data_IF_363180092046
#
_entry.id   IF_363180092046
#
_cell.length_a   1.000
_cell.length_b   1.000
_cell.length_c   1.000
_cell.angle_alpha   90.00
_cell.angle_beta   90.00
_cell.angle_gamma   90.00
#
_symmetry.space_group_name_H-M   'P 1'
#
loop_
_entity.id
_entity.type
_entity.pdbx_description
1 polymer ?
#
# COMPACT_ATOMS: atom_id res chain seq x y z
N UNK A 1 -10.91 -22.67 -11.89
CA UNK A 1 -10.95 -22.05 -10.23
C UNK A 1 -10.47 -23.62 -9.65
N UNK A 2 -9.41 -23.35 -9.49
CA UNK A 2 -8.45 -24.88 -9.22
C UNK A 2 -9.44 -25.66 -7.98
N UNK A 3 -10.06 -26.72 -7.71
CA UNK A 3 -10.69 -27.38 -7.39
C UNK A 3 -9.70 -27.66 -5.60
N UNK A 4 -8.60 -27.59 -5.68
CA UNK A 4 -7.88 -27.98 -4.69
C UNK A 4 -8.21 -26.62 -3.75
N UNK A 5 -8.02 -25.31 -3.90
CA UNK A 5 -8.29 -24.37 -3.52
C UNK A 5 -9.99 -24.39 -2.67
N UNK A 6 -10.55 -24.71 -3.30
CA UNK A 6 -12.13 -25.02 -2.70
C UNK A 6 -12.20 -26.22 -1.34
N UNK A 7 -10.85 -27.20 -1.89
CA UNK A 7 -10.87 -28.55 -1.06
C UNK A 7 -10.45 -27.98 0.38
N UNK A 8 -9.54 -26.78 0.11
CA UNK A 8 -8.50 -26.59 1.19
C UNK A 8 -9.29 -25.77 2.10
N UNK A 9 -10.43 -24.89 1.75
CA UNK A 9 -11.14 -23.70 2.34
C UNK A 9 -12.12 -24.95 3.13
N UNK A 10 -12.57 -25.81 2.27
CA UNK A 10 -13.67 -26.93 2.87
C UNK A 10 -13.52 -27.54 3.97
N UNK A 11 -11.92 -27.69 4.44
CA UNK A 11 -11.07 -29.41 4.78
C UNK A 11 -11.13 -28.16 6.14
N UNK A 12 -10.34 -27.22 6.27
CA UNK A 12 -10.24 -25.70 6.86
C UNK A 12 -11.79 -25.88 7.95
N UNK A 13 -13.03 -25.69 6.90
CA UNK A 13 -14.26 -25.51 8.08
C UNK A 13 -14.87 -26.52 8.25
N UNK A 14 -14.46 -27.64 8.44
CA UNK A 14 -15.65 -29.03 9.02
C UNK A 14 -14.57 -29.57 9.92
N UNK A 15 -13.20 -29.24 10.32
CA UNK A 15 -12.53 -29.19 11.30
C UNK A 15 -12.45 -29.40 12.87
N UNK A 16 -13.24 -28.35 12.62
CA UNK A 16 -12.77 -27.23 14.33
C UNK A 16 -14.05 -26.38 14.89
N UNK A 17 -14.91 -27.31 15.04
CA UNK A 17 -16.69 -26.22 15.47
C UNK A 17 -16.04 -26.33 17.52
N UNK A 18 -15.63 -25.04 17.50
CA UNK A 18 -15.56 -24.44 18.61
C UNK A 18 -15.36 -22.87 18.62
N UNK A 19 -17.04 -22.29 18.70
CA UNK A 19 -17.36 -20.63 18.55
C UNK A 19 -15.85 -19.76 19.33
N UNK A 20 -14.94 -19.77 18.47
CA UNK A 20 -13.89 -18.29 19.16
C UNK A 20 -14.73 -17.20 18.18
N UNK A 21 -14.89 -16.43 19.18
CA UNK A 21 -15.50 -14.95 18.75
C UNK A 21 -14.80 -14.79 17.43
N UNK A 22 -16.00 -14.27 16.25
CA UNK A 22 -15.48 -13.62 15.17
C UNK A 22 -15.59 -12.19 14.97
N UNK A 23 -14.25 -11.18 14.56
CA UNK A 23 -14.22 -10.03 14.51
C UNK A 23 -14.09 -9.44 13.68
N UNK A 24 -15.11 -8.50 13.13
CA UNK A 24 -15.52 -7.63 12.17
C UNK A 24 -15.12 -6.44 12.26
N UNK A 25 -14.62 -5.32 11.51
CA UNK A 25 -14.57 -4.16 11.43
C UNK A 25 -14.50 -3.25 10.10
N UNK A 26 -15.61 -2.26 10.56
CA UNK A 26 -15.20 -1.78 9.11
C UNK A 26 -15.02 -0.10 9.42
N UNK A 27 -14.05 0.27 8.37
CA UNK A 27 -13.17 1.74 8.04
C UNK A 27 -13.63 2.56 7.15
N UNK A 28 -14.25 3.83 7.41
CA UNK A 28 -14.80 4.94 6.39
C UNK A 28 -13.88 5.57 6.37
N UNK A 29 -12.78 6.01 5.21
CA UNK A 29 -12.61 7.04 4.63
C UNK A 29 -12.81 8.14 4.15
N UNK A 30 -12.75 9.44 4.07
CA UNK A 30 -13.49 10.24 3.03
C UNK A 30 -12.81 11.53 2.81
N UNK A 31 -13.08 12.01 1.75
CA UNK A 31 -12.09 13.75 1.67
C UNK A 31 -12.52 14.43 1.12
N UNK A 32 -13.05 15.66 0.82
CA UNK A 32 -13.04 16.66 0.25
C UNK A 32 -11.73 17.07 -0.69
N UNK A 33 -11.19 17.02 -1.92
CA UNK A 33 -10.38 18.17 -2.37
C UNK A 33 -10.53 19.09 -3.28
N UNK A 34 -9.44 19.54 -3.29
CA UNK A 34 -9.30 21.49 -3.88
C UNK A 34 -8.01 21.16 -4.40
N UNK A 35 -8.03 21.94 -5.71
CA UNK A 35 -6.78 22.43 -6.23
C UNK A 35 -6.68 24.19 -6.43
N UNK A 36 -5.91 24.55 -6.51
CA UNK A 36 -5.41 26.67 -6.70
C UNK A 36 -6.74 26.81 -8.19
N UNK A 37 -6.69 25.81 -9.04
CA UNK A 37 -7.21 26.21 -10.15
C UNK A 37 -8.68 25.96 -10.03
N UNK A 38 -9.61 25.63 -8.69
CA UNK A 38 -11.05 25.70 -8.51
C UNK A 38 -11.34 24.54 -8.90
N UNK A 39 -10.89 23.08 -9.20
CA UNK A 39 -11.29 21.94 -9.37
C UNK A 39 -11.02 21.52 -7.91
N UNK A 40 -12.07 20.79 -8.23
CA UNK A 40 -12.76 19.65 -6.78
C UNK A 40 -13.16 18.25 -6.87
N UNK A 41 -12.40 17.82 -6.22
CA UNK A 41 -12.93 16.39 -6.50
C UNK A 41 -13.35 15.56 -4.41
N UNK A 42 -14.31 14.70 -4.64
CA UNK A 42 -14.31 13.73 -3.05
C UNK A 42 -13.84 12.20 -3.43
N UNK A 43 -13.22 12.01 -2.90
CA UNK A 43 -12.98 9.86 -2.92
C UNK A 43 -13.33 10.01 -1.14
N UNK A 44 -13.47 8.57 -1.48
CA UNK A 44 -13.85 7.54 -0.35
C UNK A 44 -13.53 6.28 -0.57
N UNK A 45 -12.80 5.64 0.74
CA UNK A 45 -13.05 4.13 0.52
C UNK A 45 -13.71 3.97 2.07
N UNK A 46 -13.74 2.88 1.55
CA UNK A 46 -14.68 1.82 2.74
C UNK A 46 -14.07 0.63 2.46
N UNK A 47 -13.56 0.43 3.66
CA UNK A 47 -13.01 -1.42 4.26
C UNK A 47 -13.82 -2.02 5.22
N UNK A 48 -14.01 -3.36 5.01
CA UNK A 48 -14.48 -4.13 5.85
C UNK A 48 -13.69 -5.17 5.91
N UNK A 49 -13.11 -5.77 7.06
CA UNK A 49 -12.29 -6.65 7.42
C UNK A 49 -12.82 -7.50 8.17
N UNK A 50 -12.81 -8.95 8.03
CA UNK A 50 -13.19 -10.12 8.99
C UNK A 50 -12.20 -11.04 9.13
N UNK A 51 -12.41 -11.36 10.28
CA UNK A 51 -11.33 -12.47 10.88
C UNK A 51 -11.70 -13.50 11.52
N UNK A 52 -11.51 -14.79 11.25
CA UNK A 52 -12.05 -15.95 11.98
C UNK A 52 -11.27 -17.01 12.26
N UNK A 53 -10.87 -17.20 13.90
CA UNK A 53 -9.90 -18.36 14.20
C UNK A 53 -10.45 -19.49 14.06
N UNK A 54 -9.44 -20.15 13.46
CA UNK A 54 -9.91 -21.92 12.96
C UNK A 54 -9.58 -22.76 14.13
N UNK A 55 -8.35 -22.39 14.43
CA UNK A 55 -7.89 -23.37 15.34
C UNK A 55 -6.47 -22.72 16.51
N UNK A 56 -5.90 -23.29 16.78
CA UNK A 56 -4.87 -22.85 17.57
C UNK A 56 -4.12 -22.38 16.56
N UNK A 57 -3.57 -20.91 16.48
CA UNK A 57 -2.22 -20.31 15.96
C UNK A 57 -2.80 -20.81 14.65
N UNK A 58 -4.25 -20.84 14.12
CA UNK A 58 -4.64 -20.58 12.25
C UNK A 58 -5.96 -20.05 12.40
N UNK A 59 -5.66 -18.54 11.56
CA UNK A 59 -7.04 -17.86 11.11
C UNK A 59 -7.05 -17.93 10.19
N UNK A 60 -8.92 -17.70 9.50
CA UNK A 60 -8.47 -17.12 8.42
C UNK A 60 -8.86 -15.33 8.16
N UNK A 61 -8.19 -14.79 7.44
CA UNK A 61 -8.15 -13.23 6.95
C UNK A 61 -9.24 -12.94 5.84
N UNK A 62 -9.94 -12.05 6.03
CA UNK A 62 -10.57 -11.74 4.73
C UNK A 62 -11.01 -9.78 4.84
N UNK A 63 -10.74 -9.63 3.89
CA UNK A 63 -11.27 -8.28 3.50
C UNK A 63 -11.18 -7.75 2.43
N UNK A 64 -12.37 -6.67 2.56
CA UNK A 64 -12.70 -5.94 1.11
C UNK A 64 -12.58 -4.96 1.04
N UNK A 65 -12.58 -3.87 0.49
CA UNK A 65 -12.44 -2.36 -0.50
C UNK A 65 -13.28 -2.14 -1.68
N UNK A 66 -14.31 -0.87 -0.81
CA UNK A 66 -14.88 0.22 -1.94
C UNK A 66 -14.18 1.38 -1.91
N UNK A 67 -14.26 2.01 -3.36
CA UNK A 67 -13.62 3.36 -3.79
C UNK A 67 -14.39 4.13 -4.60
N UNK A 68 -15.52 4.93 -3.94
CA UNK A 68 -15.78 6.10 -4.93
C UNK A 68 -15.00 7.58 -5.16
N UNK A 69 -15.07 8.11 -6.32
CA UNK A 69 -14.60 9.45 -6.41
C UNK A 69 -15.71 10.16 -7.24
N UNK A 70 -15.94 11.58 -7.09
CA UNK A 70 -16.75 12.01 -8.36
C UNK A 70 -16.07 12.90 -9.22
N UNK A 71 -14.54 12.55 -9.07
CA UNK A 71 -13.97 13.43 -10.71
C UNK A 71 -12.97 12.00 -11.23
N UNK A 72 -13.32 11.87 -12.51
CA UNK A 72 -12.80 10.76 -13.16
C UNK A 72 -11.22 11.35 -13.18
N UNK A 73 -10.04 10.75 -13.20
CA UNK A 73 -8.82 11.00 -12.98
C UNK A 73 -8.47 11.93 -11.77
N UNK A 74 -9.45 12.24 -10.20
CA UNK A 74 -8.83 12.84 -9.80
C UNK A 74 -8.78 14.49 -10.05
N UNK A 75 -8.18 15.38 -9.27
CA UNK A 75 -7.79 16.70 -9.59
C UNK A 75 -6.14 17.16 -9.52
N UNK A 76 -5.44 16.25 -9.73
CA UNK A 76 -3.45 15.92 -9.55
C UNK A 76 -3.02 16.09 -10.92
N UNK A 77 -2.42 16.80 -10.80
CA UNK A 77 -1.07 16.64 -11.83
C UNK A 77 0.11 15.62 -11.14
N UNK A 78 0.23 15.33 -10.07
CA UNK A 78 1.61 15.00 -9.11
C UNK A 78 1.62 13.23 -9.84
N UNK A 79 2.65 13.35 -10.12
CA UNK A 79 2.87 11.49 -10.23
C UNK A 79 2.90 10.45 -9.35
N UNK A 80 3.26 11.35 -7.59
CA UNK A 80 3.35 10.88 -7.00
C UNK A 80 1.99 10.21 -5.86
N UNK A 81 0.65 11.36 -5.99
CA UNK A 81 -0.27 11.02 -5.54
C UNK A 81 -0.23 11.81 -4.54
N UNK A 82 -1.47 12.76 -3.68
CA UNK A 82 -1.34 13.54 -3.01
C UNK A 82 -2.09 12.81 -1.82
N UNK A 83 -3.13 12.08 -2.38
CA UNK A 83 -4.12 11.38 -1.32
C UNK A 83 -3.51 10.05 -1.38
N UNK A 84 -3.72 9.19 -0.74
CA UNK A 84 -2.94 7.63 -0.86
C UNK A 84 -4.41 6.65 -0.82
N UNK A 85 -6.02 7.39 -0.75
CA UNK A 85 -7.01 6.81 -1.33
C UNK A 85 -7.94 7.16 -2.25
N UNK A 86 -7.22 8.27 -3.05
CA UNK A 86 -7.84 8.51 -4.37
C UNK A 86 -7.16 7.82 -5.24
N UNK A 87 -8.29 7.05 -5.59
CA UNK A 87 -7.98 5.77 -6.44
C UNK A 87 -9.44 5.35 -8.07
N UNK A 88 -9.29 4.97 -8.51
CA UNK A 88 -10.83 4.81 -9.90
C UNK A 88 -11.75 3.75 -9.08
N UNK A 89 -12.67 4.41 -9.82
CA UNK A 89 -14.28 4.20 -8.75
C UNK A 89 -14.32 2.55 -8.88
N UNK A 90 -14.25 1.87 -7.79
CA UNK A 90 -14.17 0.76 -7.13
C UNK A 90 -15.36 -0.24 -6.68
N UNK A 91 -16.35 -0.64 -6.99
CA UNK A 91 -17.53 -1.21 -6.83
C UNK A 91 -16.95 -1.92 -5.22
N UNK A 92 -16.49 -3.32 -5.48
CA UNK A 92 -15.86 -4.14 -4.47
C UNK A 92 -14.78 -4.88 -5.13
N UNK A 93 -13.65 -4.45 -4.78
CA UNK A 93 -12.39 -5.46 -4.61
C UNK A 93 -12.01 -6.43 -3.24
N UNK A 94 -11.12 -7.36 -3.77
CA UNK A 94 -10.88 -8.09 -2.68
C UNK A 94 -9.18 -7.85 -2.01
N UNK A 95 -8.99 -7.08 -0.86
CA UNK A 95 -8.05 -7.19 -0.60
C UNK A 95 -6.88 -7.69 0.27
N UNK A 96 -7.91 -8.90 1.29
CA UNK A 96 -7.09 -9.55 1.89
C UNK A 96 -8.13 -11.18 1.64
N UNK A 97 -7.71 -12.23 1.37
CA UNK A 97 -8.62 -13.77 1.69
C UNK A 97 -7.54 -14.89 1.64
N UNK A 98 -7.17 -15.31 3.03
CA UNK A 98 -5.90 -16.42 2.91
C UNK A 98 -5.85 -16.89 4.76
N UNK A 99 -5.08 -17.44 4.50
CA UNK A 99 -4.96 -18.10 5.93
C UNK A 99 -3.68 -17.80 6.82
N UNK A 100 -3.87 -17.38 7.82
CA UNK A 100 -2.79 -16.94 9.01
C UNK A 100 -2.27 -17.98 10.04
N UNK A 101 -0.82 -18.10 9.52
CA UNK A 101 -0.36 -19.95 10.95
C UNK A 101 0.57 -18.86 11.61
N UNK A 102 0.54 -18.81 12.80
CA UNK A 102 0.75 -18.04 13.67
C UNK A 102 1.44 -19.20 14.92
N UNK A 103 3.08 -19.19 14.96
CA UNK A 103 3.57 -20.02 16.07
C UNK A 103 5.37 -19.36 16.37
N UNK A 104 5.46 -19.75 17.66
CA UNK A 104 6.67 -18.82 18.49
C UNK A 104 7.39 -17.88 17.95
N UNK A 105 6.60 -16.80 17.72
CA UNK A 105 7.10 -15.43 17.42
C UNK A 105 7.18 -15.64 15.68
N UNK A 106 6.51 -16.47 14.83
CA UNK A 106 6.42 -16.47 13.55
C UNK A 106 5.07 -16.18 12.90
N UNK A 107 5.05 -15.95 11.70
CA UNK A 107 3.82 -15.31 11.03
C UNK A 107 3.71 -16.30 9.52
N UNK A 108 3.02 -16.98 9.17
CA UNK A 108 2.74 -16.96 8.00
C UNK A 108 1.44 -17.22 7.39
N UNK A 109 1.74 -16.13 6.34
CA UNK A 109 0.48 -15.81 5.38
C UNK A 109 0.40 -16.38 4.59
N UNK A 110 -0.95 -17.06 3.65
CA UNK A 110 -1.09 -17.88 1.93
C UNK A 110 -2.58 -17.25 1.78
N UNK A 111 -2.30 -16.87 0.63
CA UNK A 111 -3.23 -16.12 -0.30
C UNK A 111 -3.60 -14.92 -0.64
N UNK A 112 -4.54 -14.53 -1.18
CA UNK A 112 -4.83 -13.04 -1.35
C UNK A 112 -4.20 -12.09 -0.81
N UNK A 113 -3.47 -11.27 -1.10
CA UNK A 113 -2.87 -9.96 -0.02
C UNK A 113 -2.28 -8.96 -1.37
N UNK A 114 -2.55 -7.59 -0.60
CA UNK A 114 -1.30 -6.48 -0.93
C UNK A 114 -0.02 -6.69 0.01
N UNK A 115 1.05 -5.58 -0.26
CA UNK A 115 2.12 -5.47 -0.18
C UNK A 115 1.70 -4.41 1.27
N UNK A 116 0.80 -3.90 0.88
CA UNK A 116 0.51 -2.51 1.99
C UNK A 116 -0.30 -3.10 3.14
N UNK A 117 -0.36 -4.09 3.74
CA UNK A 117 -0.56 -4.96 4.43
C UNK A 117 0.55 -4.89 5.59
N UNK A 118 1.65 -5.41 5.11
CA UNK A 118 2.95 -5.71 5.82
C UNK A 118 3.82 -4.59 5.54
N UNK A 119 4.44 -4.28 4.71
CA UNK A 119 5.29 -3.41 4.10
C UNK A 119 4.77 -1.75 4.55
N UNK A 120 5.71 -1.18 4.63
CA UNK A 120 5.51 0.43 4.47
C UNK A 120 4.44 1.28 5.78
N UNK A 121 4.49 0.22 6.86
CA UNK A 121 3.14 0.00 7.81
C UNK A 121 3.75 1.08 8.83
N UNK A 122 4.42 1.88 8.83
CA UNK A 122 5.45 2.98 9.96
C UNK A 122 3.99 4.01 10.50
N UNK A 123 4.41 3.97 12.03
CA UNK A 123 3.62 4.87 12.54
C UNK A 123 3.02 6.26 11.89
N UNK A 124 4.69 7.23 12.11
CA UNK A 124 4.25 8.44 11.76
C UNK A 124 4.43 9.03 10.21
N UNK A 125 4.95 7.99 9.29
CA UNK A 125 4.37 8.18 7.92
C UNK A 125 3.00 7.97 7.55
N UNK A 126 2.64 7.04 8.54
CA UNK A 126 0.84 7.12 8.26
C UNK A 126 0.09 8.04 8.23
N UNK A 127 0.76 9.08 9.16
CA UNK A 127 -0.12 10.67 9.35
C UNK A 127 -0.15 11.22 7.94
N UNK A 128 0.61 11.35 7.27
CA UNK A 128 0.75 11.72 5.49
C UNK A 128 -0.18 11.00 4.84
N UNK A 129 -0.54 11.87 3.83
CA UNK A 129 -1.90 11.84 2.97
C UNK A 129 -1.42 11.15 1.54
N UNK A 130 -0.09 11.75 1.54
CA UNK A 130 0.56 11.73 0.19
C UNK A 130 0.90 9.96 -0.03
N UNK A 131 1.05 9.58 -1.42
CA UNK A 131 0.87 8.18 -0.96
C UNK A 131 2.20 7.89 -0.56
N UNK A 132 3.52 8.65 -1.49
CA UNK A 132 4.82 8.22 -1.52
C UNK A 132 5.20 8.27 0.27
N UNK A 133 4.87 8.33 1.33
CA UNK A 133 4.77 8.41 2.27
C UNK A 133 4.91 6.99 2.40
N UNK A 134 3.67 5.67 2.26
CA UNK A 134 3.39 4.78 2.03
C UNK A 134 4.50 3.43 1.48
N UNK A 135 3.92 3.28 0.10
CA UNK A 135 4.98 2.44 -0.60
C UNK A 135 5.48 3.55 -1.64
N UNK A 136 7.49 3.58 -1.64
CA UNK A 136 7.96 4.17 -2.35
C UNK A 136 7.81 4.17 -4.03
N UNK A 137 7.69 5.31 -4.98
CA UNK A 137 7.78 5.42 -6.06
C UNK A 137 8.90 4.86 -6.87
N UNK A 138 9.49 4.39 -6.87
CA UNK A 138 10.36 3.68 -7.20
C UNK A 138 10.37 2.24 -6.91
N UNK A 139 8.94 1.94 -6.74
CA UNK A 139 8.35 0.64 -6.31
C UNK A 139 6.97 1.08 -7.07
N UNK A 140 6.24 1.43 -6.94
CA UNK A 140 4.73 1.39 -6.95
C UNK A 140 4.72 2.51 -8.36
N UNK A 141 5.37 3.08 -9.27
CA UNK A 141 5.13 3.62 -10.37
C UNK A 141 6.11 2.64 -11.10
N UNK A 142 6.96 1.75 -10.88
CA UNK A 142 8.09 0.73 -12.08
C UNK A 142 6.33 -0.40 -12.05
N UNK A 143 6.07 -0.95 -11.09
CA UNK A 143 5.55 -2.14 -11.20
C UNK A 143 3.78 -2.36 -11.06
N UNK A 144 3.11 -2.80 -11.71
CA UNK A 144 1.92 -3.03 -11.39
C UNK A 144 1.39 -4.62 -10.12
N UNK A 145 1.81 -4.15 -9.21
CA UNK A 145 2.07 -5.65 -8.43
C UNK A 145 0.93 -4.63 -7.14
N UNK A 146 0.72 -6.37 -6.75
CA UNK A 146 -0.12 -5.83 -5.29
C UNK A 146 0.01 -4.92 -4.56
N UNK A 147 0.01 -3.89 -5.06
CA UNK A 147 -0.40 -2.45 -4.12
C UNK A 147 -1.46 -1.68 -4.18
N UNK A 148 -2.34 -1.72 -3.20
CA UNK A 148 -3.45 -0.88 -2.69
C UNK A 148 -3.72 0.10 -4.47
N UNK A 149 -4.83 0.20 -4.79
CA UNK A 149 -6.03 -0.82 -4.77
C UNK A 149 -6.24 -2.50 -5.33
N UNK A 150 -4.86 -3.15 -5.39
CA UNK A 150 -4.38 -4.20 -6.40
C UNK A 150 -3.75 -5.46 -4.82
N UNK A 151 -4.09 -6.57 -5.37
CA UNK A 151 -4.01 -7.15 -4.59
C UNK A 151 -3.36 -8.40 -5.56
N UNK A 152 -2.69 -9.59 -5.04
CA UNK A 152 -2.55 -11.04 -5.50
C UNK A 152 -2.58 -12.65 -4.57
N UNK A 153 -2.26 -13.45 -5.30
CA UNK A 153 -2.30 -14.48 -4.55
C UNK A 153 -0.11 -14.30 -4.16
N UNK A 154 -0.31 -14.98 -3.17
CA UNK A 154 1.14 -14.45 -2.54
C UNK A 154 1.28 -15.56 -0.91
N UNK A 155 2.73 -15.68 -0.94
CA UNK A 155 2.53 -15.98 0.37
C UNK A 155 3.75 -15.04 1.30
N UNK A 156 3.61 -14.67 2.51
CA UNK A 156 4.00 -13.72 3.48
C UNK A 156 4.57 -14.58 4.71
N UNK A 157 6.00 -14.55 5.02
CA UNK A 157 6.08 -15.05 6.21
C UNK A 157 6.87 -13.47 6.81
N UNK A 158 6.72 -13.24 8.30
CA UNK A 158 7.09 -13.05 9.31
C UNK A 158 7.93 -13.88 10.44
N UNK A 159 9.28 -12.79 10.69
CA UNK A 159 9.62 -13.45 12.41
C UNK A 159 10.27 -12.42 13.24
N UNK A 160 9.25 -12.12 14.12
CA UNK A 160 10.17 -11.19 15.17
C UNK A 160 11.30 -11.90 16.33
N UNK A 161 12.31 -11.07 16.05
CA UNK A 161 13.08 -11.60 17.38
C UNK A 161 13.94 -10.10 17.88
N UNK A 162 13.18 -10.73 19.56
CA UNK A 162 13.32 -9.38 20.48
C UNK A 162 12.90 -8.22 19.47
N UNK A 163 13.73 -6.76 18.85
CA UNK A 163 13.36 -5.55 18.55
C UNK A 163 13.58 -5.70 17.28
N UNK A 164 14.03 -6.83 16.85
CA UNK A 164 13.92 -7.34 14.90
C UNK A 164 13.09 -7.61 14.17
N UNK A 165 12.07 -7.74 13.25
CA UNK A 165 11.46 -8.06 12.76
C UNK A 165 11.78 -8.29 11.44
N UNK A 166 11.78 -10.09 10.71
CA UNK A 166 12.26 -9.79 9.47
C UNK A 166 10.86 -10.54 8.49
N UNK A 167 10.50 -10.09 7.62
CA UNK A 167 9.79 -10.09 6.75
C UNK A 167 9.90 -10.75 4.92
N UNK A 168 9.49 -11.46 4.41
CA UNK A 168 9.79 -11.78 3.40
C UNK A 168 8.20 -12.44 2.34
N UNK A 169 8.48 -11.80 1.65
CA UNK A 169 6.95 -12.29 0.72
C UNK A 169 7.26 -12.43 -0.77
N UNK A 170 6.55 -13.28 -1.20
CA UNK A 170 6.43 -13.62 -2.92
C UNK A 170 5.18 -13.80 -3.30
N UNK A 171 4.67 -13.30 -4.33
CA UNK A 171 3.58 -12.59 -5.13
C UNK A 171 3.46 -12.66 -6.40
N UNK A 172 2.09 -13.36 -6.44
CA UNK A 172 2.18 -13.25 -8.45
C UNK A 172 2.22 -11.65 -8.99
N UNK A 173 3.31 -11.48 -10.20
CA UNK A 173 3.71 -10.56 -10.42
C UNK A 173 3.34 -9.53 -11.06
N UNK A 174 1.84 -9.48 -10.98
CA UNK A 174 0.71 -8.66 -11.51
C UNK A 174 -0.23 -8.72 -10.23
N UNK A 175 -0.61 -7.48 -9.87
CA UNK A 175 -1.92 -7.30 -8.79
C UNK A 175 -3.47 -7.24 -9.90
N UNK A 176 -4.42 -7.60 -9.01
CA UNK A 176 -5.54 -7.51 -9.92
C UNK A 176 -6.64 -7.13 -8.70
N UNK A 177 -8.01 -6.42 -9.38
CA UNK A 177 -9.13 -6.13 -8.31
C UNK A 177 -10.68 -6.45 -8.71
N UNK A 178 -10.38 -7.43 -9.70
CA UNK A 178 -11.40 -8.07 -10.10
C UNK A 178 -11.54 -9.98 -9.12
N UNK A 179 -12.43 -10.18 -8.75
CA UNK A 179 -13.34 -11.77 -8.40
C UNK A 179 -13.26 -12.47 -9.71
N UNK A 180 -13.26 -11.87 -10.83
CA UNK A 180 -13.40 -12.91 -11.80
C UNK A 180 -12.93 -12.64 -13.39
N UNK A 181 -13.28 -13.57 -14.28
CA UNK A 181 -12.19 -13.18 -15.42
C UNK A 181 -10.89 -13.82 -15.38
N UNK A 182 -10.39 -13.15 -16.55
CA UNK A 182 -8.74 -13.42 -17.17
C UNK A 182 -8.00 -13.17 -15.77
N UNK A 183 -8.58 -11.29 -15.37
CA UNK A 183 -7.79 -10.76 -14.53
C UNK A 183 -8.24 -10.20 -13.37
N UNK A 184 -8.27 -11.48 -12.57
CA UNK A 184 -8.44 -11.71 -10.89
C UNK A 184 -7.74 -12.09 -10.18
N UNK A 185 -8.07 -11.78 -9.00
CA UNK A 185 -6.95 -11.81 -7.72
C UNK A 185 -6.44 -13.36 -7.58
N UNK A 186 -7.18 -14.39 -8.16
CA UNK A 186 -7.00 -15.83 -7.28
C UNK A 186 -5.89 -16.33 -8.59
N UNK A 187 -5.30 -15.48 -9.50
CA UNK A 187 -4.68 -15.98 -10.86
C UNK A 187 -3.37 -16.15 -10.48
N UNK A 188 -2.99 -17.01 -10.23
CA UNK A 188 -1.19 -17.25 -10.40
C UNK A 188 -0.90 -18.22 -11.19
N UNK A 189 -0.21 -17.26 -12.53
CA UNK A 189 0.11 -17.71 -13.57
C UNK A 189 1.56 -16.68 -13.67
N UNK A 190 2.77 -17.72 -12.73
CA UNK A 190 4.09 -16.55 -12.94
C UNK A 190 4.44 -16.70 -14.89
N UNK A 191 4.68 -17.62 -15.46
CA UNK A 191 4.94 -17.79 -16.67
C UNK A 191 4.36 -16.43 -17.81
N UNK A 192 3.16 -15.75 -17.43
CA UNK A 192 2.90 -14.66 -17.99
C UNK A 192 2.67 -13.29 -17.24
N UNK A 193 2.31 -13.66 -15.50
CA UNK A 193 2.64 -12.19 -14.93
C UNK A 193 3.98 -11.63 -14.43
N UNK A 194 4.89 -12.84 -14.56
CA UNK A 194 6.08 -13.12 -13.37
C UNK A 194 5.51 -13.00 -12.07
N UNK A 195 6.87 -13.01 -11.12
CA UNK A 195 7.00 -13.05 -10.07
C UNK A 195 7.41 -11.57 -9.02
N UNK A 196 6.85 -11.15 -7.97
CA UNK A 196 7.09 -10.05 -7.18
C UNK A 196 7.90 -10.65 -5.99
N UNK A 197 9.04 -10.43 -5.40
CA UNK A 197 9.45 -11.00 -4.53
C UNK A 197 10.36 -9.61 -3.88
N UNK A 198 9.72 -9.37 -1.92
CA UNK A 198 9.80 -8.64 -1.13
C UNK A 198 11.02 -8.70 0.42
N UNK A 199 11.63 -8.19 0.70
CA UNK A 199 12.40 -8.28 1.77
C UNK A 199 12.51 -7.32 2.68
N UNK A 200 12.25 -7.82 3.98
CA UNK A 200 12.51 -6.31 4.63
C UNK A 200 13.03 -6.68 5.82
N UNK A 201 13.74 -5.33 7.11
CA UNK A 201 14.32 -6.02 8.31
C UNK A 201 14.02 -4.45 9.41
N UNK A 202 13.32 -4.46 9.97
CA UNK A 202 12.65 -4.04 10.70
C UNK A 202 12.96 -3.99 12.09
N UNK A 203 13.24 -3.02 12.15
CA UNK A 203 14.16 -2.73 14.20
C UNK A 203 14.00 -1.68 14.62
N UNK A 204 13.41 -2.07 15.87
CA UNK A 204 12.40 -0.97 16.71
C UNK A 204 12.90 -0.91 18.38
N UNK A 205 13.18 0.17 18.81
CA UNK A 205 13.96 0.40 20.10
C UNK A 205 13.29 2.04 20.40
N UNK A 206 13.49 2.10 21.84
CA UNK A 206 12.75 3.50 22.32
C UNK A 206 12.10 4.56 21.72
N UNK A 207 11.04 3.99 20.74
CA UNK A 207 10.19 4.70 20.14
C UNK A 207 10.64 4.91 18.68
N UNK A 208 12.19 4.40 18.01
CA UNK A 208 12.42 5.14 17.29
C UNK A 208 12.12 3.60 16.49
N UNK A 209 11.92 3.88 15.05
CA UNK A 209 12.36 2.46 13.88
C UNK A 209 13.29 2.81 12.91
N UNK A 210 13.96 1.77 12.68
CA UNK A 210 14.83 1.39 11.31
C UNK A 210 14.31 0.43 10.27
N UNK A 211 13.72 0.76 9.25
CA UNK A 211 13.84 -0.18 8.29
C UNK A 211 14.18 -0.30 6.88
N UNK A 212 14.75 -1.36 6.51
CA UNK A 212 15.58 -1.79 5.34
C UNK A 212 14.63 -2.70 4.51
N UNK A 213 15.45 -2.70 3.41
CA UNK A 213 14.31 -3.59 2.24
C UNK A 213 14.73 -3.83 1.28
N UNK A 214 14.55 -4.79 0.06
CA UNK A 214 14.88 -4.44 -1.13
C UNK A 214 13.81 -5.47 -1.92
N UNK A 215 13.35 -5.21 -2.86
CA UNK A 215 12.45 -6.39 -4.02
C UNK A 215 12.88 -6.35 -4.93
N UNK A 216 12.39 -7.80 -5.83
CA UNK A 216 12.87 -8.04 -6.85
C UNK A 216 11.40 -8.45 -7.94
N UNK A 217 11.32 -7.88 -9.16
CA UNK A 217 10.18 -8.02 -9.92
C UNK A 217 10.95 -8.94 -11.01
N UNK A 218 10.42 -9.78 -11.07
CA UNK A 218 10.92 -10.38 -12.35
C UNK A 218 9.58 -10.78 -13.71
N UNK A 219 9.56 -10.12 -14.59
CA UNK A 219 8.37 -10.25 -15.59
C UNK A 219 8.51 -9.12 -16.78
N UNK A 220 7.08 -8.98 -17.04
CA UNK A 220 7.28 -7.85 -18.43
C UNK A 220 7.28 -6.97 -17.83
N UNK A 221 8.18 -5.60 -17.69
CA UNK A 221 7.99 -4.32 -17.53
C UNK A 221 7.08 -3.56 -18.23
N UNK A 222 5.80 -3.60 -17.90
CA UNK A 222 5.27 -2.90 -18.48
C UNK A 222 4.41 -1.88 -17.06
N UNK A 223 4.60 -0.44 -17.46
CA UNK A 223 4.47 0.74 -16.02
C UNK A 223 2.68 0.72 -16.03
N UNK A 224 2.37 0.08 -14.59
CA UNK A 224 1.20 0.87 -14.35
C UNK A 224 0.09 1.99 -15.21
N UNK A 225 0.99 2.82 -16.16
CA UNK A 225 0.18 3.87 -16.66
C UNK A 225 -0.27 3.14 -18.12
N UNK A 226 0.63 2.42 -18.77
CA UNK A 226 0.25 2.10 -19.82
C UNK A 226 -0.65 1.04 -19.95
N UNK A 227 -1.24 0.06 -18.65
CA UNK A 227 -1.83 -1.15 -18.47
C UNK A 227 -3.57 -0.41 -18.22
N UNK A 228 -3.65 0.78 -17.97
CA UNK A 228 -4.63 1.26 -17.98
C UNK A 228 -5.74 1.57 -19.46
N UNK A 229 -6.60 -0.09 -19.20
CA UNK A 229 -7.33 0.28 -20.33
C UNK A 229 -7.76 -0.60 -22.07
N UNK A 230 -6.75 -0.86 -22.09
CA UNK A 230 -6.68 -1.34 -24.02
C UNK A 230 -6.42 -2.65 -23.92
N UNK A 231 -7.41 -3.57 -25.06
CA UNK A 231 -6.74 -4.68 -25.26
C UNK A 231 -5.76 -4.96 -26.40
N UNK A 232 -4.62 -3.64 -26.55
CA UNK A 232 -3.55 -3.54 -27.04
C UNK A 232 -2.40 -3.72 -25.72
N UNK A 233 -3.09 -3.85 -24.90
CA UNK A 233 -1.76 -4.30 -23.18
C UNK A 233 -1.87 -5.50 -23.48
N UNK A 234 -2.67 -6.48 -23.24
CA UNK A 234 -2.70 -8.25 -23.80
C UNK A 234 -1.30 -7.92 -24.98
N UNK A 235 -1.59 -7.90 -25.75
CA UNK A 235 -0.61 -8.26 -27.08
C UNK A 235 0.87 -7.25 -26.85
N UNK A 236 0.93 -6.76 -26.17
CA UNK A 236 2.10 -6.06 -26.07
C UNK A 236 3.25 -6.80 -24.29
N UNK A 237 2.40 -7.07 -23.67
CA UNK A 237 2.57 -7.95 -22.57
C UNK A 237 3.46 -9.54 -22.82
N UNK A 238 2.50 -10.05 -24.24
CA UNK A 238 3.06 -11.27 -24.38
C UNK A 238 4.51 -11.53 -25.47
N UNK A 239 4.70 -10.01 -26.19
CA UNK A 239 6.05 -10.06 -26.69
C UNK A 239 7.31 -9.29 -26.33
N UNK A 240 6.81 -9.05 -24.79
CA UNK A 240 7.99 -8.55 -24.27
C UNK A 240 9.25 -9.24 -23.66
N UNK A 241 10.37 -9.69 -24.03
CA UNK A 241 11.51 -10.16 -23.14
C UNK A 241 10.86 -9.98 -21.23
N UNK A 242 10.83 -11.14 -20.77
CA UNK A 242 11.28 -10.61 -19.30
C UNK A 242 12.18 -10.42 -18.59
N UNK A 243 12.16 -9.12 -17.84
CA UNK A 243 13.13 -8.75 -16.82
C UNK A 243 13.43 -9.13 -15.43
N UNK A 244 14.46 -8.89 -15.28
CA UNK A 244 14.66 -8.85 -13.76
C UNK A 244 15.25 -7.37 -13.27
N UNK A 245 14.36 -7.13 -12.33
CA UNK A 245 14.03 -5.27 -11.79
C UNK A 245 14.47 -5.44 -10.50
N UNK A 246 14.38 -4.44 -9.54
CA UNK A 246 14.62 -4.14 -8.28
C UNK A 246 14.66 -3.03 -7.45
N UNK A 247 14.51 -2.67 -6.52
CA UNK A 247 14.37 -1.50 -6.13
C UNK A 247 15.13 -1.86 -4.40
N UNK A 248 16.10 -1.15 -3.50
CA UNK A 248 16.50 -1.26 -2.60
C UNK A 248 15.70 -0.12 -1.89
N UNK A 249 15.41 0.13 -0.35
CA UNK A 249 15.17 1.33 0.32
C UNK A 249 15.71 1.31 1.76
N UNK A 250 15.27 2.56 2.39
CA UNK A 250 15.78 2.52 3.56
C UNK A 250 14.55 3.11 3.91
N UNK A 251 13.81 3.47 5.81
CA UNK A 251 13.42 4.61 6.13
C UNK A 251 13.84 4.76 7.66
N UNK A 252 13.96 5.30 8.15
CA UNK A 252 13.48 5.87 10.10
C UNK A 252 13.01 7.35 10.27
N UNK A 253 12.15 6.50 11.87
CA UNK A 253 11.40 7.28 12.43
C UNK A 253 12.11 7.31 13.83
N UNK A 254 12.71 8.60 13.70
CA UNK A 254 13.91 8.54 14.92
C UNK A 254 13.09 9.80 16.42
N UNK A 255 13.05 9.59 16.94
CA UNK A 255 12.37 10.36 18.45
C UNK A 255 13.64 10.79 18.63
N UNK A 256 13.49 12.26 18.54
CA UNK A 256 14.38 13.26 18.67
C UNK A 256 13.96 14.32 20.08
N UNK A 257 13.15 14.24 20.47
CA UNK A 257 12.55 14.60 21.64
C UNK A 257 10.92 13.90 21.81
N UNK A 258 10.74 14.02 23.59
CA UNK A 258 9.39 13.58 23.92
C UNK A 258 8.49 13.78 22.69
N UNK A 259 7.77 13.40 22.36
CA UNK A 259 6.53 13.47 21.24
C UNK A 259 6.82 14.53 19.82
N UNK A 260 7.62 14.23 19.83
CA UNK A 260 8.78 14.50 17.96
C UNK A 260 9.58 13.90 17.36
N UNK A 261 9.30 12.99 16.79
CA UNK A 261 9.37 12.17 15.56
C UNK A 261 10.36 12.93 14.37
N UNK A 262 11.49 12.64 14.02
CA UNK A 262 12.16 12.98 12.86
C UNK A 262 11.77 11.70 11.85
N UNK A 263 11.58 12.23 10.49
CA UNK A 263 11.82 10.90 9.48
C UNK A 263 12.11 11.23 8.29
N UNK A 264 12.93 9.92 8.02
CA UNK A 264 14.18 9.96 6.78
C UNK A 264 13.49 9.01 6.14
N UNK A 265 13.25 9.04 4.67
CA UNK A 265 13.33 8.28 3.73
C UNK A 265 14.09 8.25 2.22
N UNK A 266 14.56 7.07 1.87
CA UNK A 266 15.28 7.37 0.34
C UNK A 266 15.12 5.52 -0.03
N UNK A 267 15.00 5.74 -1.44
CA UNK A 267 14.73 4.03 -2.05
C UNK A 267 15.51 4.67 -3.61
N UNK A 268 15.93 3.71 -4.05
CA UNK A 268 16.30 3.68 -5.52
C UNK A 268 16.67 2.62 -6.20
N UNK A 269 16.13 2.46 -7.87
CA UNK A 269 15.67 1.34 -8.84
C UNK A 269 16.67 1.14 -9.60
N UNK A 270 18.36 0.72 -9.33
CA UNK A 270 19.04 0.61 -10.50
C UNK A 270 19.21 0.10 -11.69
N UNK A 271 17.81 -0.69 -12.16
CA UNK A 271 17.58 -0.93 -13.06
C UNK A 271 17.57 -0.68 -14.33
N UNK A 272 17.60 -0.75 -15.21
CA UNK A 272 17.22 0.22 -16.93
C UNK A 272 16.11 -0.08 -17.56
N UNK A 273 15.35 0.79 -17.77
CA UNK A 273 14.42 0.98 -18.44
C UNK A 273 13.03 1.42 -17.23
N UNK A 274 13.44 2.09 -16.25
CA UNK A 274 12.28 1.76 -15.32
C UNK A 274 11.71 3.79 -15.13
N UNK A 275 10.74 3.61 -14.79
CA UNK A 275 10.07 5.04 -14.57
C UNK A 275 10.16 5.65 -13.55
N UNK A 276 10.46 5.22 -12.12
CA UNK A 276 11.09 6.04 -11.29
C UNK A 276 12.13 5.76 -10.62
N UNK A 277 13.03 6.17 -11.03
CA UNK A 277 14.54 6.12 -10.46
C UNK A 277 15.24 6.07 -8.58
N UNK A 278 14.46 6.83 -8.47
CA UNK A 278 15.28 7.58 -7.04
C UNK A 278 13.75 8.41 -6.30
N UNK A 279 14.06 8.15 -5.11
CA UNK A 279 13.27 9.03 -4.38
C UNK A 279 13.62 9.65 -2.97
N UNK A 280 13.46 10.11 -2.41
CA UNK A 280 13.93 11.03 -1.15
C UNK A 280 13.27 11.63 -0.11
N UNK A 281 12.72 10.86 0.81
CA UNK A 281 11.93 12.20 1.72
C UNK A 281 11.95 12.42 2.98
N UNK A 282 11.64 13.90 3.68
CA UNK A 282 12.39 14.13 5.27
C UNK A 282 11.12 14.42 5.99
N UNK A 283 10.83 14.28 7.20
CA UNK A 283 9.48 15.07 7.72
C UNK A 283 9.81 14.81 9.17
N UNK A 284 8.93 15.87 9.96
CA UNK A 284 8.74 15.40 11.32
C UNK A 284 7.26 15.38 11.51
N UNK A 285 7.24 14.99 12.92
CA UNK A 285 5.75 14.94 13.35
C UNK A 285 6.09 15.08 14.97
N UNK A 286 5.11 15.88 15.50
CA UNK A 286 4.91 16.03 16.74
C UNK A 286 3.46 15.69 17.29
N UNK A 287 3.47 14.85 17.88
CA UNK A 287 2.43 14.27 18.80
C UNK A 287 1.63 15.38 20.08
N UNK A 288 0.69 15.38 20.09
CA UNK A 288 -0.33 16.49 20.81
C UNK A 288 -0.94 15.47 21.70
N UNK A 289 -1.84 16.12 22.68
CA UNK A 289 -2.68 15.06 23.58
C UNK A 289 -4.11 14.40 22.91
N UNK A 290 -4.72 15.27 22.23
CA UNK A 290 -5.37 14.92 21.03
C UNK A 290 -5.52 14.99 19.66
N UNK A 291 -4.06 14.98 19.12
CA UNK A 291 -4.10 16.06 17.46
C UNK A 291 -2.03 15.19 17.43
N UNK A 292 -2.13 14.89 16.19
CA UNK A 292 -0.89 15.08 15.84
C UNK A 292 -0.59 16.01 14.04
N UNK A 293 0.58 17.07 14.47
CA UNK A 293 0.90 17.67 13.60
C UNK A 293 2.15 16.98 12.34
N UNK A 294 1.92 17.25 11.40
CA UNK A 294 3.37 16.39 10.50
C UNK A 294 3.72 17.19 9.56
N UNK A 295 5.11 17.96 9.13
CA UNK A 295 5.43 18.41 7.74
C UNK A 295 5.93 17.72 6.90
N UNK A 296 6.36 17.59 5.64
CA UNK A 296 7.16 16.20 4.93
C UNK A 296 7.51 17.31 3.59
N UNK A 297 8.64 16.46 3.38
CA UNK A 297 8.69 17.02 2.25
C UNK A 297 10.33 15.66 1.35
N UNK A 298 9.53 15.58 -0.02
CA UNK A 298 9.91 14.54 -0.99
C UNK A 298 10.40 15.08 -2.15
N UNK A 299 11.04 13.80 -2.97
CA UNK A 299 11.29 14.25 -4.48
C UNK A 299 11.65 12.71 -4.66
N UNK A 300 11.00 12.67 -6.04
CA UNK A 300 11.06 11.45 -6.91
C UNK A 300 11.39 11.96 -8.11
N UNK A 301 12.81 10.78 -8.68
CA UNK A 301 13.01 11.23 -10.05
C UNK A 301 12.60 10.42 -11.01
N UNK A 302 12.04 10.80 -11.81
CA UNK A 302 11.34 9.69 -12.84
C UNK A 302 12.27 9.90 -14.51
N UNK A 303 12.24 9.01 -15.17
CA UNK A 303 13.16 8.95 -16.84
C UNK A 303 13.00 10.40 -17.12
N UNK A 304 11.66 10.83 -17.19
CA UNK A 304 11.74 12.07 -17.71
C UNK A 304 11.23 13.40 -17.14
N UNK A 305 11.19 13.45 -15.79
CA UNK A 305 10.95 14.28 -14.77
C UNK A 305 11.77 14.59 -13.33
N UNK A 306 11.65 15.50 -12.83
CA UNK A 306 11.90 15.33 -11.42
C UNK A 306 10.27 15.93 -10.39
N UNK A 307 9.99 15.37 -10.00
CA UNK A 307 8.83 16.03 -8.91
C UNK A 307 9.15 16.43 -7.79
N UNK A 308 8.99 17.41 -7.05
CA UNK A 308 8.63 17.39 -5.47
C UNK A 308 7.35 18.21 -4.93
N UNK A 309 7.50 17.40 -3.66
CA UNK A 309 6.10 17.21 -2.57
C UNK A 309 6.46 18.00 -1.72
N UNK A 310 5.58 18.73 -1.12
CA UNK A 310 5.83 19.08 0.41
C UNK A 310 4.17 18.89 1.09
N UNK A 311 4.48 18.60 1.97
CA UNK A 311 2.43 18.27 2.64
C UNK A 311 2.83 18.61 4.40
N UNK A 312 1.98 19.47 4.33
CA UNK A 312 1.65 20.01 6.00
C UNK A 312 -0.20 19.79 6.73
N UNK A 313 0.34 18.75 7.23
CA UNK A 313 -1.48 18.17 7.78
C UNK A 313 -1.18 18.20 9.53
N UNK A 314 -2.56 17.82 9.62
CA UNK A 314 -3.09 17.90 11.11
C UNK A 314 -3.89 16.70 11.36
N UNK A 315 -3.65 15.67 12.10
CA UNK A 315 -4.63 14.67 12.14
C UNK A 315 -5.08 14.44 13.69
N UNK A 316 -6.33 14.99 13.83
CA UNK A 316 -7.25 15.93 14.94
C UNK A 316 -8.38 14.33 15.58
N UNK A 317 -7.55 14.01 16.85
CA UNK A 317 -8.63 12.67 16.96
C UNK A 317 -9.93 13.15 17.68
N UNK A 318 -11.29 12.73 17.20
CA UNK A 318 -12.30 13.08 17.24
C UNK A 318 -13.77 12.09 17.53
N UNK A 319 -14.45 12.13 17.92
CA UNK A 319 -15.79 11.13 17.81
C UNK A 319 -15.36 9.55 18.60
N UNK A 320 -14.33 9.54 18.89
CA UNK A 320 -13.96 8.02 19.68
C UNK A 320 -12.99 7.61 19.07
N UNK A 321 -13.70 6.64 17.56
CA UNK A 321 -13.11 6.02 16.82
C UNK A 321 -12.80 6.65 15.28
N UNK A 322 -12.82 7.80 15.69
CA UNK A 322 -12.66 8.90 14.43
C UNK A 322 -11.82 9.93 14.50
N UNK A 323 -10.46 10.64 13.29
CA UNK A 323 -10.28 11.38 13.48
C UNK A 323 -10.88 12.23 12.14
N UNK A 324 -10.33 13.82 11.96
CA UNK A 324 -10.38 14.99 10.67
C UNK A 324 -9.15 15.34 10.89
N UNK A 325 -8.69 15.35 9.28
CA UNK A 325 -7.81 15.69 8.85
C UNK A 325 -7.18 16.68 8.32
N UNK A 326 -6.87 17.75 8.01
CA UNK A 326 -6.90 18.55 7.23
C UNK A 326 -5.39 18.71 6.88
N UNK A 327 -5.09 18.38 5.13
CA UNK A 327 -3.69 18.68 4.92
C UNK A 327 -3.68 19.95 3.48
N UNK A 328 -2.56 19.99 3.39
CA UNK A 328 -1.92 21.34 2.56
C UNK A 328 -0.77 20.81 1.45
N UNK A 329 -0.90 20.18 0.34
CA UNK A 329 -0.09 19.60 -0.97
C UNK A 329 0.59 21.40 -1.07
N UNK A 330 2.10 21.32 -1.51
CA UNK A 330 2.92 21.76 -2.24
C UNK A 330 3.09 20.93 -3.05
N UNK A 331 3.23 21.06 -4.69
CA UNK A 331 3.93 20.02 -5.71
C UNK A 331 4.40 20.72 -6.82
N UNK A 332 5.66 20.32 -7.05
CA UNK A 332 6.32 20.96 -8.17
C UNK A 332 6.72 20.18 -9.12
N UNK A 333 6.35 20.21 -10.69
CA UNK A 333 6.98 19.15 -11.69
C UNK A 333 7.26 19.72 -12.64
N UNK A 334 7.58 19.34 -13.97
CA UNK A 334 7.52 19.61 -15.19
C UNK A 334 6.64 20.43 -16.01
N UNK A 335 5.12 20.21 -15.55
CA UNK A 335 4.13 20.87 -15.87
C UNK A 335 4.11 22.54 -14.84
N UNK A 336 4.71 22.39 -13.90
CA UNK A 336 4.67 23.79 -13.28
C UNK A 336 5.01 23.34 -11.62
N UNK A 337 3.74 24.49 -10.95
CA UNK A 337 3.90 24.26 -9.29
C UNK A 337 2.28 23.89 -9.16
N UNK A 338 1.68 23.93 -8.02
CA UNK A 338 0.47 24.05 -8.07
C UNK A 338 0.42 23.71 -6.04
N UNK A 339 -0.88 24.15 -5.88
CA UNK A 339 -1.51 23.86 -4.33
C UNK A 339 -2.97 23.32 -4.56
N UNK A 340 -2.76 22.41 -3.94
CA UNK A 340 -3.46 21.26 -3.47
C UNK A 340 -3.85 21.24 -2.02
N UNK A 341 -5.35 21.09 -1.63
CA UNK A 341 -6.18 21.12 -0.05
C UNK A 341 -6.68 20.11 0.25
N UNK A 342 -6.41 18.91 1.16
CA UNK A 342 -7.81 18.22 1.56
C UNK A 342 -8.39 18.22 2.49
N UNK A 343 -9.32 17.83 2.94
CA UNK A 343 -10.22 17.39 4.77
C UNK A 343 -10.24 15.87 4.67
N UNK A 344 -9.79 15.35 5.01
CA UNK A 344 -10.34 13.56 4.82
C UNK A 344 -10.72 13.65 6.75
N UNK A 345 -11.82 12.43 6.72
CA UNK A 345 -12.56 11.99 7.73
C UNK A 345 -12.40 10.49 7.83
N UNK A 346 -12.42 10.18 8.61
CA UNK A 346 -11.93 8.86 9.16
C UNK A 346 -12.72 8.01 10.66
N UNK A 347 -12.88 7.39 9.96
CA UNK A 347 -14.38 6.28 11.44
C UNK A 347 -14.05 4.93 11.21
N UNK A 348 -14.10 3.97 12.56
CA UNK A 348 -13.67 2.77 12.53
C UNK A 348 -14.57 2.53 13.44
N UNK A 349 -15.41 1.22 13.11
CA UNK A 349 -16.60 0.46 14.18
C UNK A 349 -15.90 -0.54 13.93
#
# INVERSE_FOLDING_TARGET
MNKIACLIIAAAAYGCCRTTAQDISAQLAAEMQADAGGHTNMSSLLRIDFTQPLCKGVRLDMAVISIARTRSGGIDGSRQGFSNIDEDNTTLAPAVAGLTFTSGGSMLFAGIRNINEDYFTSHFMSLFTNSSCGIFPTISANYRIANYPLASMGIHLERKISELTVMASVYNGVGYKSFSGRQNVFRLCPESDGLFSILSVNYQNNGSTFNIGANLHYGNNVPYEELAGTATAEKAQKTQKKTATGAVWGYAELMIAPRMCAIMQYSANPSKGVICRRYAGIGLVRTMRNAELGVFADRAVYKDETEWAAELTCRINCLGRGYLQPAIHLIKNSDGAYCAGLLRMSYTI
#
